data_IF_519870491812
#
_entry.id   IF_519870491812
#
_cell.length_a   1.000
_cell.length_b   1.000
_cell.length_c   1.000
_cell.angle_alpha   90.00
_cell.angle_beta   90.00
_cell.angle_gamma   90.00
#
_symmetry.space_group_name_H-M   'P 1'
#
loop_
_entity.id
_entity.type
_entity.pdbx_description
1 polymer ?
#
# COMPACT_ATOMS: atom_id res chain seq x y z
N UNK A 1 -16.92 14.32 4.63
CA UNK A 1 -16.30 12.91 5.48
C UNK A 1 -15.22 12.09 4.59
N UNK A 2 -14.39 12.33 3.56
CA UNK A 2 -14.01 11.23 2.64
C UNK A 2 -12.25 11.97 2.61
N UNK A 3 -11.85 13.02 3.08
CA UNK A 3 -10.54 14.01 3.15
C UNK A 3 -9.50 12.95 3.41
N UNK A 4 -9.32 12.19 4.31
CA UNK A 4 -8.65 11.34 4.74
C UNK A 4 -8.80 9.95 3.85
N UNK A 5 -9.31 9.49 3.22
CA UNK A 5 -9.17 8.64 2.06
C UNK A 5 -8.41 9.35 0.80
N UNK A 6 -9.23 10.31 0.68
CA UNK A 6 -8.29 11.13 -0.59
C UNK A 6 -7.14 11.76 -0.51
N UNK A 7 -6.77 12.09 0.52
CA UNK A 7 -5.07 12.60 1.13
C UNK A 7 -4.41 11.35 1.05
N UNK A 8 -4.68 10.00 1.88
CA UNK A 8 -4.06 8.65 1.81
C UNK A 8 -3.91 8.18 0.10
N UNK A 9 -5.02 8.15 -0.34
CA UNK A 9 -4.52 8.22 -2.08
C UNK A 9 -3.97 8.75 -3.33
N UNK A 10 -3.55 10.42 -2.60
CA UNK A 10 -3.16 11.19 -3.31
C UNK A 10 -1.71 10.54 -2.98
N UNK A 11 -1.58 10.94 -1.32
CA UNK A 11 0.06 10.04 -1.15
C UNK A 11 0.35 9.04 -1.61
N UNK A 12 -0.45 7.89 -1.47
CA UNK A 12 0.00 7.01 -2.51
C UNK A 12 0.57 6.75 -3.84
N UNK A 13 -0.44 7.50 -4.68
CA UNK A 13 -0.40 7.72 -5.91
C UNK A 13 1.22 8.52 -5.82
N UNK A 14 1.36 9.47 -4.95
CA UNK A 14 3.20 10.00 -5.01
C UNK A 14 4.21 9.19 -4.78
N UNK A 15 3.79 8.24 -3.48
CA UNK A 15 4.61 7.04 -3.41
C UNK A 15 4.74 5.94 -4.42
N UNK A 16 3.90 5.41 -5.25
CA UNK A 16 3.79 4.79 -6.61
C UNK A 16 4.72 6.00 -8.05
N UNK A 17 4.76 6.58 -8.07
CA UNK A 17 5.72 7.70 -8.83
C UNK A 17 6.97 8.14 -8.66
N UNK A 18 6.93 8.03 -7.33
CA UNK A 18 8.46 8.23 -6.60
C UNK A 18 9.07 6.17 -6.76
N UNK A 19 8.62 5.32 -6.52
CA UNK A 19 9.15 4.19 -6.73
C UNK A 19 9.16 4.04 -7.99
N UNK A 20 8.93 4.50 -9.15
CA UNK A 20 9.34 4.32 -10.98
C UNK A 20 10.66 4.30 -10.97
N UNK A 21 11.53 5.24 -9.90
CA UNK A 21 12.80 5.84 -10.49
C UNK A 21 13.71 4.47 -10.18
N UNK A 22 13.25 3.75 -8.98
CA UNK A 22 14.00 2.34 -8.22
C UNK A 22 14.22 1.59 -9.52
N UNK A 23 14.92 0.72 -8.98
CA UNK A 23 15.02 -0.98 -9.39
C UNK A 23 14.04 -1.80 -9.06
N UNK A 24 14.01 -2.56 -9.71
CA UNK A 24 12.89 -4.09 -8.70
C UNK A 24 13.50 -4.52 -7.72
N UNK A 25 15.07 -4.61 -7.83
CA UNK A 25 15.70 -4.94 -6.61
C UNK A 25 15.55 -3.57 -5.46
N UNK A 26 15.92 -2.27 -5.74
CA UNK A 26 15.80 -1.51 -4.08
C UNK A 26 14.55 -1.51 -3.93
N UNK A 27 13.42 -2.07 -4.74
CA UNK A 27 11.92 -1.78 -4.27
C UNK A 27 11.64 -3.25 -3.05
N UNK A 28 12.42 -4.67 -3.49
CA UNK A 28 12.61 -5.44 -2.81
C UNK A 28 13.34 -5.75 -1.71
N UNK A 29 14.40 -5.00 -1.65
CA UNK A 29 15.61 -5.32 -0.81
C UNK A 29 14.84 -4.97 0.51
N UNK A 30 15.69 -5.89 1.09
CA UNK A 30 15.18 -6.04 3.04
C UNK A 30 15.92 -4.99 3.37
N UNK A 31 15.37 -4.42 4.42
CA UNK A 31 15.34 -3.64 5.23
C UNK A 31 14.39 -3.96 6.61
N UNK A 32 15.55 -3.07 7.88
CA UNK A 32 14.77 -3.68 9.05
C UNK A 32 14.05 -2.56 9.65
N UNK A 33 12.50 -2.79 10.12
CA UNK A 33 10.84 -2.77 10.41
C UNK A 33 9.99 -2.84 9.53
N UNK A 34 9.11 -2.73 10.02
CA UNK A 34 7.89 -2.56 9.45
C UNK A 34 7.67 -4.51 8.87
N UNK A 35 7.08 -4.45 7.47
CA UNK A 35 6.63 -5.81 7.00
C UNK A 35 7.91 -5.72 5.70
N UNK A 36 9.00 -5.61 6.00
CA UNK A 36 10.21 -5.94 5.50
C UNK A 36 10.98 -5.23 4.13
N UNK A 37 10.12 -5.03 3.27
CA UNK A 37 10.65 -4.10 1.83
C UNK A 37 9.97 -3.02 1.23
N UNK A 38 10.15 -1.79 0.42
CA UNK A 38 9.22 -1.11 0.17
C UNK A 38 7.76 -1.29 -0.87
N UNK A 39 7.80 -2.46 -1.77
CA UNK A 39 6.95 -3.18 -2.31
C UNK A 39 6.16 -3.68 -1.20
N UNK A 40 6.62 -4.23 -0.60
CA UNK A 40 5.84 -5.08 0.98
C UNK A 40 4.79 -4.35 1.44
N UNK A 41 5.57 -3.14 2.06
CA UNK A 41 5.07 -2.15 2.86
C UNK A 41 3.31 -1.27 1.68
N UNK A 42 3.78 -1.32 0.25
CA UNK A 42 2.99 -0.76 -0.76
C UNK A 42 1.76 -1.70 -0.49
N UNK A 43 2.26 -2.96 -0.98
CA UNK A 43 1.38 -3.85 -1.26
C UNK A 43 0.26 -4.39 -0.12
N UNK A 44 0.82 -4.17 1.25
CA UNK A 44 0.04 -4.53 2.66
C UNK A 44 -0.61 -3.13 3.26
N UNK A 45 -0.31 -1.85 2.43
CA UNK A 45 -1.57 -0.75 2.90
C UNK A 45 -2.59 -1.22 1.79
N UNK A 46 -2.46 -1.58 0.81
CA UNK A 46 -3.49 -1.51 -0.35
C UNK A 46 -4.60 -2.96 -0.08
N UNK A 47 -3.79 -3.81 0.51
CA UNK A 47 -4.43 -5.33 0.87
C UNK A 47 -5.31 -4.98 1.91
N UNK A 48 -4.59 -4.80 3.11
CA UNK A 48 -5.11 -4.24 4.18
C UNK A 48 -6.61 -3.67 4.30
N UNK A 49 -6.66 -2.12 3.23
CA UNK A 49 -7.56 -1.22 2.92
C UNK A 49 -8.75 -2.04 2.26
N UNK A 50 -8.12 -2.98 1.39
CA UNK A 50 -9.50 -3.42 0.53
C UNK A 50 -9.95 -4.98 1.21
N UNK A 51 -9.29 -5.57 2.50
CA UNK A 51 -9.71 -6.22 3.12
C UNK A 51 -11.00 -6.05 3.93
N UNK A 52 -10.58 -4.11 4.96
CA UNK A 52 -11.64 -4.21 5.45
C UNK A 52 -12.85 -3.60 4.65
N UNK A 53 -12.85 -3.08 3.66
CA UNK A 53 -13.93 -2.74 3.08
C UNK A 53 -14.20 -3.82 2.36
N UNK A 54 -14.07 -4.92 2.25
CA UNK A 54 -14.73 -5.94 2.11
C UNK A 54 -15.19 -6.69 2.92
N UNK A 55 -14.74 -6.36 4.34
CA UNK A 55 -15.58 -6.79 5.27
C UNK A 55 -16.60 -6.30 5.44
N UNK A 56 -16.25 -4.85 5.21
CA UNK A 56 -17.92 -3.58 5.35
C UNK A 56 -18.75 -4.13 4.69
N UNK A 57 -18.71 -4.60 3.48
CA UNK A 57 -19.48 -5.10 2.02
C UNK A 57 -19.89 -6.05 2.06
N UNK A 58 -19.47 -7.12 3.33
CA UNK A 58 -20.12 -8.61 3.60
C UNK A 58 -19.32 -9.41 2.68
N UNK A 59 -18.54 -8.99 1.93
CA UNK A 59 -17.84 -9.99 1.33
C UNK A 59 -16.63 -10.82 2.28
N UNK A 60 -16.70 -12.35 1.30
CA UNK A 60 -15.68 -13.46 2.26
C UNK A 60 -14.24 -12.64 1.61
N UNK A 61 -13.09 -12.76 2.50
CA UNK A 61 -12.16 -12.51 2.04
C UNK A 61 -11.83 -13.83 0.95
N UNK A 62 -11.27 -13.64 -0.16
CA UNK A 62 -10.55 -14.16 -0.93
C UNK A 62 -9.16 -14.85 -0.83
#
# INVERSE_FOLDING_TARGET
MYTLFQYNWQVRDDWFKWCEQLSEEELLRKRVGGVGSVLETLFHIVDVEYSWISALQGKEDN
#
